data_IF_841030194537
#
_entry.id   IF_841030194537
#
_cell.length_a   1.000
_cell.length_b   1.000
_cell.length_c   1.000
_cell.angle_alpha   90.00
_cell.angle_beta   90.00
_cell.angle_gamma   90.00
#
_symmetry.space_group_name_H-M   'P 1'
#
loop_
_entity.id
_entity.type
_entity.pdbx_description
1 polymer ?
#
# COMPACT_ATOMS: atom_id res chain seq x y z
N UNK A 1 -8.80 -0.51 -22.50
CA UNK A 1 -7.87 -0.93 -21.51
C UNK A 1 -6.57 -0.56 -21.37
N UNK A 2 -5.29 0.33 -22.23
CA UNK A 2 -4.33 0.86 -21.62
C UNK A 2 -4.37 1.55 -20.83
N UNK A 3 -5.38 2.58 -21.03
CA UNK A 3 -5.59 3.77 -20.07
C UNK A 3 -5.54 3.65 -19.13
N UNK A 4 -6.35 2.41 -18.19
CA UNK A 4 -6.27 2.14 -17.19
C UNK A 4 -5.29 1.27 -16.70
N UNK A 5 -5.12 0.62 -17.19
CA UNK A 5 -3.32 0.21 -16.74
C UNK A 5 -2.30 0.84 -16.89
N UNK A 6 -2.35 2.46 -17.47
CA UNK A 6 -1.44 3.43 -17.20
C UNK A 6 -1.78 4.18 -16.09
N UNK A 7 -3.56 4.05 -15.56
CA UNK A 7 -3.91 5.07 -14.25
C UNK A 7 -3.56 4.02 -13.15
N UNK A 8 -3.90 2.98 -13.43
CA UNK A 8 -2.95 1.88 -12.37
C UNK A 8 -1.53 2.02 -12.16
N UNK A 9 -0.88 1.92 -13.04
CA UNK A 9 0.85 2.01 -13.17
C UNK A 9 0.99 3.95 -11.69
N UNK A 10 0.31 4.57 -12.36
CA UNK A 10 0.57 5.68 -12.03
C UNK A 10 0.25 5.74 -10.35
N UNK A 11 -0.61 5.22 -10.06
CA UNK A 11 -1.25 4.58 -8.71
C UNK A 11 -0.34 3.81 -7.69
N UNK A 12 0.21 3.30 -8.66
CA UNK A 12 1.56 1.99 -7.55
C UNK A 12 2.87 2.91 -7.77
N UNK A 13 3.11 3.81 -8.87
CA UNK A 13 4.32 4.99 -8.27
C UNK A 13 4.23 5.98 -7.37
N UNK A 14 2.99 6.36 -7.80
CA UNK A 14 2.96 7.31 -6.42
C UNK A 14 2.50 6.52 -5.47
N UNK A 15 1.74 5.44 -5.13
CA UNK A 15 2.52 4.59 -4.03
C UNK A 15 3.46 4.12 -3.18
N UNK A 16 4.57 3.97 -4.21
CA UNK A 16 5.57 3.89 -3.85
C UNK A 16 5.77 4.90 -3.23
N UNK A 17 6.08 5.93 -3.38
CA UNK A 17 6.59 7.56 -3.41
C UNK A 17 6.18 8.21 -2.12
N UNK A 18 5.12 8.17 -1.58
CA UNK A 18 4.19 7.93 -0.29
C UNK A 18 4.63 7.46 0.56
N UNK A 19 4.89 5.96 0.04
CA UNK A 19 5.16 4.97 1.47
C UNK A 19 6.85 5.48 1.77
N UNK A 20 7.75 5.85 0.56
CA UNK A 20 9.13 6.14 0.62
C UNK A 20 8.70 7.42 2.26
N UNK A 21 8.06 8.53 1.45
CA UNK A 21 8.26 9.87 2.27
C UNK A 21 8.01 9.61 3.44
N UNK A 22 6.93 8.81 3.76
CA UNK A 22 6.28 8.40 5.15
C UNK A 22 7.37 7.83 5.92
N UNK A 23 8.39 6.84 5.48
CA UNK A 23 9.16 6.52 6.13
C UNK A 23 10.60 7.06 6.63
N UNK A 24 10.07 7.31 7.73
CA UNK A 24 10.89 8.43 8.63
C UNK A 24 12.41 7.39 9.35
N UNK A 25 12.28 6.23 8.78
CA UNK A 25 13.57 5.25 9.68
C UNK A 25 13.54 4.11 8.75
N UNK A 26 15.05 4.03 8.66
CA UNK A 26 15.80 2.95 8.06
C UNK A 26 15.23 1.45 7.88
N UNK A 27 14.44 1.04 9.00
CA UNK A 27 13.87 -0.08 9.08
C UNK A 27 12.20 0.15 8.18
N UNK A 28 11.89 1.24 8.20
CA UNK A 28 10.18 1.04 7.16
C UNK A 28 11.16 1.41 5.78
N UNK A 29 12.53 1.87 5.53
CA UNK A 29 12.26 2.10 4.37
C UNK A 29 12.63 0.47 3.73
N UNK A 30 13.55 -0.35 4.62
CA UNK A 30 13.79 -1.56 4.23
C UNK A 30 12.80 -2.20 3.95
N UNK A 31 11.78 -2.45 4.98
CA UNK A 31 10.03 -2.76 4.79
C UNK A 31 9.43 -2.61 3.53
N UNK A 32 9.05 -1.39 3.12
CA UNK A 32 8.69 -1.03 2.26
C UNK A 32 9.33 -1.39 0.68
N UNK A 33 11.10 -1.59 1.00
CA UNK A 33 11.56 -1.53 -0.54
C UNK A 33 11.90 -3.43 -0.39
N UNK A 34 11.67 -4.21 0.36
CA UNK A 34 11.83 -5.59 0.29
C UNK A 34 10.42 -6.47 0.05
N UNK A 35 9.18 -5.49 0.78
CA UNK A 35 8.09 -5.74 0.51
C UNK A 35 7.66 -5.38 -0.68
N UNK A 36 7.05 -3.66 -0.49
CA UNK A 36 6.14 -3.26 -1.37
C UNK A 36 6.62 -3.65 -2.80
N UNK A 37 7.95 -3.62 -3.21
CA UNK A 37 8.64 -3.37 -4.71
C UNK A 37 8.26 -4.63 -5.18
N UNK A 38 8.42 -5.76 -4.52
CA UNK A 38 8.51 -7.13 -5.46
C UNK A 38 6.89 -7.46 -5.58
N UNK A 39 6.03 -6.81 -4.62
CA UNK A 39 4.28 -7.12 -4.56
C UNK A 39 3.98 -5.99 -5.75
N UNK A 40 4.54 -4.93 -5.82
CA UNK A 40 4.11 -4.08 -6.73
C UNK A 40 4.83 -4.37 -8.30
N UNK A 41 5.79 -5.24 -8.55
CA UNK A 41 6.54 -5.75 -9.67
C UNK A 41 5.29 -6.54 -10.23
N UNK A 42 5.33 -7.39 -9.25
CA UNK A 42 4.31 -8.89 -9.35
C UNK A 42 2.70 -8.13 -9.81
N UNK A 43 2.28 -7.19 -9.50
CA UNK A 43 1.17 -6.64 -9.66
C UNK A 43 0.78 -5.79 -10.72
N UNK A 44 1.77 -5.23 -10.74
CA UNK A 44 2.00 -4.44 -12.17
C UNK A 44 1.90 -5.49 -13.70
N UNK A 45 3.03 -6.85 -13.40
CA UNK A 45 3.59 -7.72 -14.65
C UNK A 45 1.92 -8.25 -14.86
N UNK A 46 1.25 -8.74 -13.75
CA UNK A 46 -0.22 -9.39 -13.90
C UNK A 46 -0.86 -8.72 -14.38
N UNK A 47 -1.16 -7.21 -14.19
CA UNK A 47 -1.83 -6.37 -14.63
C UNK A 47 -1.79 -6.00 -16.17
N UNK A 48 -0.52 -5.75 -16.64
CA UNK A 48 -0.06 -5.97 -18.15
C UNK A 48 -0.34 -6.62 -18.70
N UNK A 49 -0.05 -7.98 -18.19
CA UNK A 49 -0.76 -9.39 -19.18
C UNK A 49 -1.95 -9.10 -19.12
N UNK A 50 -3.28 -8.81 -18.33
CA UNK A 50 -4.43 -8.76 -18.37
C UNK A 50 -4.92 -7.54 -19.63
N UNK A 51 -3.86 -6.52 -19.45
CA UNK A 51 -4.53 -5.78 -20.38
C UNK A 51 -4.16 -5.96 -21.84
N UNK A 52 -2.99 -6.46 -21.90
CA UNK A 52 -2.29 -6.90 -23.21
C UNK A 52 -2.84 -8.14 -23.75
N UNK A 53 -3.22 -9.15 -23.00
CA UNK A 53 -4.95 -10.48 -23.58
C UNK A 53 -6.04 -9.55 -23.76
N UNK A 54 -6.44 -8.35 -23.08
CA UNK A 54 -7.63 -8.19 -23.59
C UNK A 54 -8.02 -6.65 -24.00
N UNK A 55 -6.66 -6.40 -24.73
CA UNK A 55 -7.23 -4.56 -25.68
C UNK A 55 -8.19 -3.93 -25.86
N UNK A 56 -9.30 -5.43 -26.44
CA UNK A 56 -10.57 -4.70 -27.08
C UNK A 56 -11.88 -4.91 -25.86
N UNK A 57 -11.65 -5.71 -24.91
CA UNK A 57 -12.82 -5.55 -24.06
C UNK A 57 -12.32 -5.08 -23.36
N UNK A 58 -14.14 -4.82 -22.66
CA UNK A 58 -14.60 -4.16 -21.27
C UNK A 58 -14.21 -4.47 -20.33
N UNK A 59 -14.05 -3.81 -19.10
CA UNK A 59 -14.04 -4.20 -17.76
C UNK A 59 -14.61 -3.31 -16.66
N UNK A 60 -15.22 -4.10 -15.66
CA UNK A 60 -15.64 -3.91 -14.51
C UNK A 60 -14.83 -3.33 -13.14
N UNK A 61 -15.04 -2.58 -12.88
CA UNK A 61 -14.31 -2.24 -11.15
C UNK A 61 -15.05 -2.61 -10.07
N UNK A 62 -14.76 -3.23 -9.52
CA UNK A 62 -15.37 -3.21 -7.70
C UNK A 62 -14.56 -1.85 -7.43
N UNK A 63 -14.91 -0.79 -7.25
CA UNK A 63 -14.92 0.19 -6.64
C UNK A 63 -14.78 0.16 -5.02
N UNK A 64 -15.59 -0.99 -4.25
CA UNK A 64 -15.51 -1.11 -3.01
C UNK A 64 -14.13 -1.45 -2.83
N UNK A 65 -13.58 -2.53 -3.63
CA UNK A 65 -12.24 -3.48 -2.85
C UNK A 65 -10.83 -1.84 -3.44
N UNK A 66 -11.26 -1.23 -4.23
CA UNK A 66 -10.24 -0.02 -4.11
C UNK A 66 -10.27 1.01 -3.21
N UNK A 67 -11.66 0.95 -2.87
CA UNK A 67 -11.56 2.10 -1.42
C UNK A 67 -10.95 1.17 -0.19
N UNK A 68 -11.26 -0.14 -0.05
CA UNK A 68 -10.60 -0.89 1.15
C UNK A 68 -9.30 -0.46 0.72
N UNK A 69 -8.81 -0.61 -0.37
CA UNK A 69 -7.26 -1.00 -0.61
C UNK A 69 -6.13 0.71 -0.17
N UNK A 70 -6.68 1.71 -0.48
CA UNK A 70 -6.89 3.16 0.03
C UNK A 70 -6.68 3.30 1.40
N UNK A 71 -8.24 3.20 2.03
CA UNK A 71 -8.62 3.22 3.16
C UNK A 71 -7.14 2.09 3.89
N UNK A 72 -6.76 0.98 3.78
CA UNK A 72 -5.35 0.40 4.00
C UNK A 72 -4.20 0.82 4.22
N UNK A 73 -3.97 1.57 2.60
CA UNK A 73 -2.79 2.74 2.44
C UNK A 73 -2.64 3.49 3.24
N UNK A 74 -3.63 4.35 3.18
CA UNK A 74 -3.84 5.79 4.53
C UNK A 74 -3.19 5.02 6.05
N UNK A 75 -4.19 3.91 6.66
CA UNK A 75 -3.94 2.80 7.70
C UNK A 75 -2.78 2.92 7.78
N UNK A 76 -1.90 1.98 6.84
CA UNK A 76 -0.38 1.62 6.72
C UNK A 76 0.62 2.88 6.73
N UNK A 77 0.40 4.23 6.11
CA UNK A 77 1.17 5.24 6.25
C UNK A 77 1.86 5.56 7.47
N UNK A 78 -0.09 6.04 8.52
CA UNK A 78 -0.16 6.43 9.64
C UNK A 78 0.53 5.67 10.78
N UNK A 79 -0.03 4.24 10.56
CA UNK A 79 0.79 3.46 11.67
C UNK A 79 2.18 2.84 11.68
N UNK A 80 2.74 3.45 10.44
CA UNK A 80 4.41 3.46 10.11
C UNK A 80 5.20 3.76 11.16
N UNK A 81 6.33 2.99 11.58
CA UNK A 81 7.28 3.71 11.70
C UNK A 81 8.00 4.87 11.83
N UNK A 82 7.43 5.96 12.51
CA UNK A 82 8.23 7.17 12.56
C UNK A 82 8.77 7.69 12.98
N UNK A 83 9.19 7.21 14.44
CA UNK A 83 10.82 7.55 15.35
C UNK A 83 11.48 6.41 16.10
N UNK A 84 12.45 5.91 15.92
CA UNK A 84 13.25 4.87 16.19
C UNK A 84 14.24 5.27 17.75
N UNK A 85 14.33 6.48 18.18
CA UNK A 85 15.60 6.99 18.89
C UNK A 85 16.31 5.88 19.95
N UNK A 86 15.46 5.48 20.70
CA UNK A 86 15.30 4.69 21.79
C UNK A 86 15.02 3.33 21.54
N UNK A 87 14.59 2.79 20.65
CA UNK A 87 13.85 1.54 20.14
C UNK A 87 15.07 0.25 20.31
N UNK A 88 15.07 -0.34 21.57
CA UNK A 88 16.03 -1.07 21.50
C UNK A 88 15.54 -2.35 20.78
N UNK A 89 16.82 -3.51 20.14
CA UNK A 89 16.24 -4.41 19.41
C UNK A 89 14.49 -5.18 20.07
N UNK A 90 13.50 -5.00 18.95
CA UNK A 90 12.56 -5.62 19.66
C UNK A 90 10.96 -4.61 20.48
N UNK A 91 11.77 -3.71 20.58
CA UNK A 91 10.58 -2.47 20.97
C UNK A 91 10.18 -1.72 19.90
N UNK A 92 8.97 -0.85 19.91
CA UNK A 92 7.84 -0.75 18.60
C UNK A 92 8.60 0.95 18.85
N UNK A 93 8.43 1.22 17.43
CA UNK A 93 8.75 2.63 17.28
C UNK A 93 7.60 3.18 17.49
N UNK A 94 7.92 4.80 17.48
CA UNK A 94 6.85 5.59 17.63
C UNK A 94 5.99 5.66 16.13
N UNK A 95 4.58 5.28 16.10
CA UNK A 95 3.88 5.67 14.85
C UNK A 95 3.82 6.97 14.09
N UNK A 96 3.73 7.23 12.84
CA UNK A 96 3.72 8.68 12.14
C UNK A 96 2.37 9.40 13.26
N UNK A 97 1.66 7.96 13.09
CA UNK A 97 -0.14 8.35 13.94
C UNK A 97 0.11 9.18 15.43
N UNK A 98 1.17 8.77 15.84
CA UNK A 98 1.78 9.05 17.48
C UNK A 98 2.41 10.25 17.61
N UNK A 99 3.29 10.94 15.90
CA UNK A 99 3.72 12.10 16.17
C UNK A 99 2.79 13.14 15.59
N UNK A 100 2.07 12.84 14.85
CA UNK A 100 0.76 13.99 14.18
C UNK A 100 -0.74 14.12 15.95
N UNK A 101 -1.04 13.10 16.34
CA UNK A 101 -1.93 13.22 17.19
C UNK A 101 -1.38 13.05 19.12
N UNK A 102 -0.46 12.24 19.06
CA UNK A 102 0.38 11.76 20.30
C UNK A 102 1.60 13.18 20.79
N UNK A 103 1.48 14.33 19.55
CA UNK A 103 2.89 14.91 20.17
C UNK A 103 4.00 14.40 20.66
N UNK A 104 4.15 13.19 19.87
CA UNK A 104 5.48 12.58 19.65
C UNK A 104 6.95 13.33 18.88
N UNK A 105 8.10 13.04 20.08
CA UNK A 105 8.85 14.00 18.72
C UNK A 105 9.22 13.63 17.70
N UNK A 106 9.26 14.10 16.54
CA UNK A 106 10.06 13.84 15.16
C UNK A 106 11.34 12.75 14.92
N UNK A 107 11.78 13.48 15.99
CA UNK A 107 13.57 12.94 16.67
C UNK A 107 13.92 12.66 17.59
N UNK A 108 15.07 11.98 18.08
CA UNK A 108 15.45 12.47 19.45
C UNK A 108 14.48 11.88 20.39
N UNK A 109 15.32 11.49 21.61
CA UNK A 109 14.46 10.53 22.97
C UNK A 109 13.12 11.62 23.19
N UNK A 110 11.61 10.11 23.37
CA UNK A 110 11.14 10.87 24.03
C UNK A 110 10.89 9.95 25.20
N UNK A 111 9.97 10.19 26.42
CA UNK A 111 8.95 9.49 27.51
C UNK A 111 7.94 9.29 27.32
N UNK A 112 7.13 9.87 26.00
CA UNK A 112 5.79 9.59 26.03
C UNK A 112 5.47 8.17 26.18
N UNK A 113 3.84 7.75 26.44
CA UNK A 113 3.77 6.31 26.53
C UNK A 113 3.61 5.84 25.04
N UNK A 114 4.37 4.70 24.72
CA UNK A 114 3.96 4.20 23.39
C UNK A 114 2.73 3.64 23.05
N UNK A 115 1.88 4.07 21.94
CA UNK A 115 0.45 3.22 21.27
C UNK A 115 1.00 2.02 20.80
N UNK A 116 1.64 0.75 21.51
CA UNK A 116 1.81 -0.57 21.49
C UNK A 116 0.85 -0.90 20.10
N UNK A 117 -0.57 -0.68 20.32
CA UNK A 117 -1.68 -1.59 19.58
C UNK A 117 -1.50 -1.10 17.99
N UNK A 118 -1.42 0.28 17.96
CA UNK A 118 -0.91 1.13 16.19
C UNK A 118 0.33 0.20 15.96
N UNK A 119 1.34 0.61 16.96
CA UNK A 119 2.45 0.35 16.25
C UNK A 119 2.76 -1.06 15.83
N UNK A 120 2.49 -2.10 16.31
CA UNK A 120 2.33 -3.66 16.13
C UNK A 120 1.69 -4.18 15.38
N UNK A 121 0.35 -2.87 14.59
CA UNK A 121 -0.66 -3.47 13.81
C UNK A 121 -0.21 -3.09 12.18
N UNK A 122 0.90 -2.28 12.04
CA UNK A 122 1.55 -2.03 11.12
C UNK A 122 1.96 -3.26 10.17
N UNK A 123 2.61 -4.13 10.26
CA UNK A 123 3.13 -5.76 9.33
C UNK A 123 1.73 -6.30 8.94
N UNK A 124 0.35 -6.35 10.01
CA UNK A 124 -0.62 -6.55 9.52
C UNK A 124 -0.91 -5.81 8.48
N UNK A 125 -1.34 -4.69 8.81
CA UNK A 125 -2.14 -3.52 7.76
C UNK A 125 -0.95 -3.74 6.68
N UNK A 126 0.35 -4.17 6.37
CA UNK A 126 0.90 -3.90 5.30
C UNK A 126 0.55 -4.84 4.18
N UNK A 127 0.78 -6.35 4.49
CA UNK A 127 -0.05 -7.81 4.74
C UNK A 127 -1.30 -7.72 4.06
N UNK A 128 -2.45 -6.77 4.90
CA UNK A 128 -3.67 -6.75 4.25
C UNK A 128 -4.07 -5.83 3.03
N UNK A 129 -3.50 -4.75 3.14
CA UNK A 129 -3.02 -3.71 2.20
C UNK A 129 -2.46 -4.75 0.47
N UNK A 130 -0.90 -5.21 0.59
CA UNK A 130 -1.14 -6.23 -0.47
C UNK A 130 -2.25 -7.12 -0.61
N UNK A 131 -2.40 -7.91 0.27
CA UNK A 131 -3.79 -8.56 -0.49
C UNK A 131 -4.86 -7.90 -0.67
N UNK A 132 -5.08 -6.72 -0.32
CA UNK A 132 -6.85 -6.46 -1.15
C UNK A 132 -6.07 -5.55 -2.63
N UNK A 133 -5.19 -5.26 -2.78
CA UNK A 133 -4.50 -5.10 -4.28
C UNK A 133 -4.35 -5.90 -5.00
N UNK A 134 -3.96 -7.18 -4.72
CA UNK A 134 -3.98 -8.48 -5.56
C UNK A 134 -5.61 -8.75 -5.80
N UNK A 135 -6.30 -8.89 -5.21
CA UNK A 135 -7.85 -9.53 -5.04
C UNK A 135 -8.43 -8.39 -5.63
N UNK A 136 -8.10 -6.99 -5.67
CA UNK A 136 -8.25 -6.43 -6.69
C UNK A 136 -8.46 -6.31 -8.03
N UNK A 137 -6.97 -6.55 -8.39
CA UNK A 137 -6.61 -7.15 -9.82
C UNK A 137 -7.33 -8.27 -10.14
N UNK A 138 -6.93 -9.67 -9.62
CA UNK A 138 -7.89 -10.95 -10.07
C UNK A 138 -9.38 -10.44 -10.10
N UNK A 139 -10.03 -9.19 -9.24
CA UNK A 139 -11.26 -9.01 -9.41
C UNK A 139 -11.75 -8.78 -10.79
N UNK A 140 -10.50 -7.29 -11.69
CA UNK A 140 -10.74 -7.19 -12.91
C UNK A 140 -10.36 -8.01 -13.54
N UNK A 141 -9.44 -9.05 -13.47
CA UNK A 141 -8.76 -10.21 -14.72
C UNK A 141 -10.52 -11.32 -14.45
N UNK A 142 -11.48 -11.51 -13.54
CA UNK A 142 -12.53 -12.43 -13.66
C UNK A 142 -13.56 -11.78 -14.62
N UNK A 143 -13.54 -10.23 -14.61
CA UNK A 143 -14.67 -9.24 -15.06
C UNK A 143 -14.64 -8.69 -16.58
N UNK A 144 -13.53 -9.15 -16.75
CA UNK A 144 -13.54 -8.72 -18.26
C UNK A 144 -14.22 -9.41 -19.23
N UNK A 145 -15.12 -8.56 -19.78
CA UNK A 145 -15.87 -9.09 -20.45
C UNK A 145 -15.61 -8.85 -22.45
N UNK A 146 -16.16 -9.71 -23.20
CA UNK A 146 -16.16 -9.40 -24.61
C UNK A 146 -16.73 -8.28 -24.90
N UNK A 147 -16.67 -7.53 -25.71
CA UNK A 147 -17.84 -6.84 -26.47
C UNK A 147 -18.90 -7.04 -27.46
N UNK A 148 -20.02 -7.53 -27.06
CA UNK A 148 -20.37 -8.49 -28.40
C UNK A 148 -20.26 -7.17 -29.51
N UNK A 149 -19.95 -8.04 -30.75
CA UNK A 149 -19.77 -6.90 -32.16
C UNK A 149 -21.24 -6.41 -32.11
N UNK A 150 -21.25 -4.92 -32.43
CA UNK A 150 -22.66 -4.36 -32.86
C UNK A 150 -22.75 -4.36 -34.06
N UNK A 151 -22.88 -5.57 -34.26
CA UNK A 151 -23.31 -5.88 -36.14
C UNK A 151 -24.83 -5.25 -36.45
#
# INVERSE_FOLDING_TARGET
>A
MIKFGLVLTIYFCLSVVLFLIASNTIIGFIVYTVVLYPLYAIALAWLWTIVLQSRTKTFRIKYRIWSIALALQVATILMSPGNCFRAKDGAPCYSNLQILLGNAPRSGPSDIPHWTLVEHAFPGLLLAYGVAILVGLWSVAKNVKCIPDQN
#
